data_IF_311893482658
#
_entry.id   IF_311893482658
#
_cell.length_a   1.000
_cell.length_b   1.000
_cell.length_c   1.000
_cell.angle_alpha   90.00
_cell.angle_beta   90.00
_cell.angle_gamma   90.00
#
_symmetry.space_group_name_H-M   'P 1'
#
loop_
_entity.id
_entity.type
_entity.pdbx_description
1 polymer ?
#
# COMPACT_ATOMS: atom_id res chain seq x y z
N UNK A 1 -58.17 -50.52 -19.78
CA UNK A 1 -57.56 -52.06 -19.32
C UNK A 1 -56.36 -51.53 -19.86
N UNK A 2 -55.48 -52.60 -19.43
CA UNK A 2 -55.02 -53.28 -18.08
C UNK A 2 -53.64 -52.85 -16.82
N UNK A 3 -53.76 -52.69 -15.93
CA UNK A 3 -53.66 -53.35 -14.54
C UNK A 3 -52.69 -54.05 -14.58
N UNK A 4 -51.86 -54.05 -14.13
CA UNK A 4 -50.72 -54.95 -13.37
C UNK A 4 -50.23 -54.28 -11.78
N UNK A 5 -49.81 -55.25 -10.90
CA UNK A 5 -50.63 -55.70 -9.57
C UNK A 5 -49.08 -55.38 -8.35
N UNK A 6 -50.03 -55.22 -7.26
CA UNK A 6 -49.82 -56.31 -5.90
C UNK A 6 -48.55 -55.98 -5.65
N UNK A 7 -47.79 -55.10 -4.17
CA UNK A 7 -46.91 -55.24 -3.52
C UNK A 7 -47.90 -55.82 -2.07
N UNK A 8 -47.33 -57.12 -1.47
CA UNK A 8 -48.26 -57.66 -0.29
C UNK A 8 -47.05 -56.83 1.30
N UNK A 9 -47.78 -56.51 1.97
CA UNK A 9 -47.99 -56.10 3.22
C UNK A 9 -46.94 -56.54 3.66
N UNK A 10 -46.28 -55.94 4.33
CA UNK A 10 -45.17 -56.59 5.86
C UNK A 10 -45.95 -55.98 6.89
N UNK A 11 -45.84 -56.18 8.61
CA UNK A 11 -46.05 -55.79 9.72
C UNK A 11 -45.80 -55.02 10.15
N UNK A 12 -46.64 -53.94 10.91
CA UNK A 12 -46.61 -54.11 12.47
C UNK A 12 -45.80 -52.54 12.83
N UNK A 13 -45.77 -51.44 12.33
CA UNK A 13 -45.46 -50.15 13.34
C UNK A 13 -46.60 -49.75 14.57
N UNK A 14 -46.21 -49.77 15.51
CA UNK A 14 -47.33 -49.23 16.62
C UNK A 14 -47.60 -47.93 16.61
N UNK A 15 -48.35 -47.15 16.41
CA UNK A 15 -49.29 -46.13 16.75
C UNK A 15 -48.72 -44.93 17.17
N UNK A 16 -49.48 -44.02 16.21
CA UNK A 16 -49.49 -42.45 16.48
C UNK A 16 -50.92 -42.27 17.52
N UNK A 17 -50.97 -41.75 18.41
CA UNK A 17 -51.82 -41.20 19.07
C UNK A 17 -51.67 -39.27 19.45
N UNK A 18 -52.38 -38.54 18.57
CA UNK A 18 -52.52 -37.56 19.02
C UNK A 18 -51.70 -36.09 19.31
N UNK A 19 -52.49 -35.19 18.53
CA UNK A 19 -51.94 -33.82 18.74
C UNK A 19 -53.65 -33.36 18.91
N UNK A 20 -54.51 -32.47 19.72
CA UNK A 20 -53.99 -31.19 19.88
C UNK A 20 -53.92 -30.61 20.82
N UNK A 21 -53.22 -29.53 21.29
CA UNK A 21 -52.77 -28.76 22.77
C UNK A 21 -52.14 -27.73 22.74
N UNK A 22 -52.71 -26.37 22.70
CA UNK A 22 -52.36 -25.41 23.55
C UNK A 22 -53.40 -24.38 23.87
N UNK A 23 -53.22 -23.55 24.76
CA UNK A 23 -51.76 -23.33 25.18
C UNK A 23 -51.98 -22.88 26.83
N UNK A 24 -51.04 -23.02 27.53
CA UNK A 24 -50.63 -21.94 28.65
C UNK A 24 -49.41 -21.98 29.49
N UNK A 25 -48.57 -20.72 29.47
CA UNK A 25 -47.17 -20.39 29.60
C UNK A 25 -46.50 -20.99 31.08
N UNK A 26 -45.51 -21.32 31.13
CA UNK A 26 -44.40 -20.70 31.72
C UNK A 26 -43.27 -20.61 30.95
N UNK A 27 -42.62 -19.62 31.10
CA UNK A 27 -41.44 -19.40 30.37
C UNK A 27 -40.02 -19.71 31.43
N UNK A 28 -39.91 -20.93 30.63
CA UNK A 28 -38.52 -21.33 31.68
C UNK A 28 -37.04 -21.04 30.38
N UNK A 29 -36.06 -19.88 30.16
CA UNK A 29 -35.42 -19.91 29.91
C UNK A 29 -34.21 -20.98 29.97
N UNK A 30 -34.14 -21.86 29.47
CA UNK A 30 -32.83 -22.82 29.40
C UNK A 30 -32.11 -22.45 28.04
N UNK A 31 -31.26 -21.63 27.83
CA UNK A 31 -30.55 -21.12 26.73
C UNK A 31 -29.32 -22.41 27.14
N UNK A 32 -29.17 -23.09 26.01
CA UNK A 32 -28.14 -24.42 25.73
C UNK A 32 -27.15 -24.13 26.47
N UNK A 33 -26.37 -24.63 27.44
CA UNK A 33 -25.36 -24.78 28.00
C UNK A 33 -24.00 -23.74 26.68
N UNK A 34 -23.70 -22.88 27.01
CA UNK A 34 -22.80 -22.37 26.12
C UNK A 34 -21.33 -23.20 26.50
N UNK A 35 -21.28 -23.70 24.74
CA UNK A 35 -20.20 -24.41 24.19
C UNK A 35 -19.08 -23.67 24.01
N UNK A 36 -18.25 -23.86 25.71
CA UNK A 36 -16.84 -23.95 25.86
C UNK A 36 -16.15 -24.28 25.04
N UNK A 37 -15.32 -23.41 23.77
CA UNK A 37 -14.50 -23.63 22.77
C UNK A 37 -14.83 -23.79 21.48
N UNK A 38 -16.00 -22.91 20.92
CA UNK A 38 -15.58 -22.35 19.57
C UNK A 38 -15.66 -21.00 19.28
N UNK A 39 -14.66 -20.83 18.32
CA UNK A 39 -14.48 -19.95 17.86
C UNK A 39 -15.32 -19.54 16.38
N UNK A 40 -16.07 -18.06 16.45
CA UNK A 40 -17.15 -18.00 15.65
C UNK A 40 -16.54 -16.72 15.06
N UNK A 41 -17.62 -16.78 13.64
CA UNK A 41 -16.81 -15.31 12.92
C UNK A 41 -18.03 -14.83 12.01
N UNK A 42 -18.38 -13.72 12.57
CA UNK A 42 -19.94 -12.77 12.29
C UNK A 42 -19.12 -11.80 11.15
N UNK A 43 -19.83 -11.44 10.19
CA UNK A 43 -19.87 -10.30 9.31
C UNK A 43 -20.97 -9.84 8.77
N UNK A 44 -21.26 -8.26 9.31
CA UNK A 44 -22.66 -7.61 8.60
C UNK A 44 -21.86 -6.14 8.15
N UNK A 45 -22.53 -5.63 7.14
CA UNK A 45 -22.66 -5.04 6.16
C UNK A 45 -23.21 -3.07 7.51
N UNK A 46 -23.16 -2.01 7.74
CA UNK A 46 -23.39 -1.03 7.68
C UNK A 46 -23.11 0.58 6.64
N UNK A 47 -24.18 0.64 5.49
CA UNK A 47 -23.39 1.71 4.96
C UNK A 47 -22.02 1.33 4.09
N UNK A 48 -21.41 2.03 3.64
CA UNK A 48 -19.96 2.26 3.36
C UNK A 48 -18.94 1.27 3.59
N UNK A 49 -19.38 0.39 5.10
CA UNK A 49 -18.49 -0.09 5.88
C UNK A 49 -19.03 -1.30 6.39
N UNK A 50 -17.89 -2.39 6.01
CA UNK A 50 -17.91 -3.62 6.36
C UNK A 50 -17.28 -4.20 7.86
N UNK A 51 -17.62 -4.88 8.70
CA UNK A 51 -17.42 -5.53 9.64
C UNK A 51 -17.32 -7.17 9.87
N UNK A 52 -15.88 -7.23 10.89
CA UNK A 52 -15.83 -8.76 11.03
C UNK A 52 -15.79 -8.95 12.04
N UNK A 53 -16.41 -9.54 13.02
CA UNK A 53 -16.10 -9.84 14.50
C UNK A 53 -15.41 -11.33 14.20
N UNK A 54 -14.50 -11.77 14.88
CA UNK A 54 -14.29 -12.56 14.92
C UNK A 54 -13.76 -13.15 16.99
N UNK A 55 -14.51 -14.17 16.96
CA UNK A 55 -14.52 -14.60 18.49
C UNK A 55 -13.50 -15.90 18.50
N UNK A 56 -12.00 -15.67 18.53
CA UNK A 56 -11.52 -16.96 18.66
C UNK A 56 -10.48 -17.25 20.12
N UNK A 57 -10.71 -18.49 19.96
CA UNK A 57 -9.69 -19.14 21.35
C UNK A 57 -8.45 -18.97 20.79
N UNK A 58 -7.67 -18.89 21.42
CA UNK A 58 -6.41 -19.30 21.27
C UNK A 58 -5.22 -19.16 22.72
N UNK A 59 -3.97 -19.89 22.15
CA UNK A 59 -3.35 -19.91 23.14
C UNK A 59 -2.12 -18.68 23.60
N UNK A 60 -1.90 -18.32 24.60
CA UNK A 60 -0.76 -16.64 25.00
C UNK A 60 -0.38 -16.24 23.68
N UNK A 61 0.51 -17.57 23.45
CA UNK A 61 1.86 -17.21 22.39
C UNK A 61 1.42 -17.49 21.03
N UNK A 62 0.20 -17.42 20.38
CA UNK A 62 -0.49 -16.93 19.16
C UNK A 62 -1.21 -15.89 18.93
N UNK A 63 -1.38 -15.17 20.20
CA UNK A 63 -2.06 -14.04 20.66
C UNK A 63 -1.28 -13.17 19.41
N UNK A 64 -0.23 -13.07 19.90
CA UNK A 64 0.34 -11.60 18.90
C UNK A 64 0.83 -11.58 17.52
N UNK A 65 1.06 -13.21 17.46
CA UNK A 65 0.95 -13.43 16.23
C UNK A 65 -0.43 -13.32 15.19
N UNK A 66 -1.59 -13.78 15.81
CA UNK A 66 -2.65 -13.39 15.38
C UNK A 66 -3.24 -12.25 15.06
N UNK A 67 -3.12 -11.16 16.00
CA UNK A 67 -3.02 -9.86 15.88
C UNK A 67 -2.40 -9.05 14.66
N UNK A 68 -0.99 -9.38 15.00
CA UNK A 68 -0.21 -8.74 13.82
C UNK A 68 -0.61 -9.50 12.12
N UNK A 69 -1.26 -10.32 12.46
CA UNK A 69 -1.80 -10.94 10.91
C UNK A 69 -2.85 -10.63 10.54
N UNK A 70 -3.83 -10.56 11.65
CA UNK A 70 -5.37 -9.43 11.45
C UNK A 70 -5.35 -7.97 10.52
N UNK A 71 -4.49 -7.58 11.61
CA UNK A 71 -3.91 -5.99 11.61
C UNK A 71 -3.20 -5.87 9.74
N UNK A 72 -1.90 -6.53 9.60
CA UNK A 72 -1.96 -6.65 7.74
C UNK A 72 -2.88 -6.98 7.01
N UNK A 73 -3.84 -7.77 7.54
CA UNK A 73 -4.82 -7.94 6.20
C UNK A 73 -6.08 -6.89 6.33
N UNK A 74 -6.13 -6.16 7.39
CA UNK A 74 -6.94 -4.93 7.56
C UNK A 74 -6.51 -3.90 6.87
N UNK A 75 -5.33 -3.40 6.92
CA UNK A 75 -4.34 -2.30 6.17
C UNK A 75 -4.37 -2.81 4.92
N UNK A 76 -4.15 -3.97 3.93
CA UNK A 76 -4.40 -4.43 2.88
C UNK A 76 -5.59 -4.24 2.33
N UNK A 77 -7.17 -4.85 3.13
CA UNK A 77 -8.24 -4.76 2.19
C UNK A 77 -8.62 -3.32 2.66
N UNK A 78 -8.00 -1.64 3.28
CA UNK A 78 -7.92 -0.81 3.52
C UNK A 78 -7.63 -0.25 1.93
N UNK A 79 -6.18 -0.81 1.71
CA UNK A 79 -5.76 -0.45 0.65
C UNK A 79 -6.35 -0.76 -0.52
N UNK A 80 -6.49 -1.69 -0.93
CA UNK A 80 -7.89 -2.13 -1.79
C UNK A 80 -9.06 -1.77 -2.34
N UNK A 81 -9.77 -1.80 -1.00
CA UNK A 81 -11.26 -0.81 -1.14
C UNK A 81 -10.75 0.88 -1.22
N UNK A 82 -9.97 1.71 -1.20
CA UNK A 82 -10.09 2.64 -1.54
C UNK A 82 -9.45 2.83 -2.67
N UNK A 83 -8.33 1.98 -3.22
CA UNK A 83 -8.23 1.93 -4.83
C UNK A 83 -9.30 2.06 -5.51
N UNK A 84 -9.93 0.87 -5.09
CA UNK A 84 -11.05 0.27 -6.19
C UNK A 84 -12.29 1.58 -6.24
N UNK A 85 -12.39 2.04 -5.38
CA UNK A 85 -13.07 3.88 -5.44
C UNK A 85 -12.59 4.66 -6.14
N UNK A 86 -11.26 4.95 -6.44
CA UNK A 86 -10.89 5.77 -6.80
C UNK A 86 -10.93 6.07 -8.30
N UNK A 87 -11.94 6.91 -8.54
CA UNK A 87 -12.44 7.41 -9.98
C UNK A 87 -11.25 8.51 -10.55
N UNK A 88 -9.97 9.25 -10.07
CA UNK A 88 -9.06 9.90 -10.57
C UNK A 88 -8.23 9.40 -9.94
N UNK A 89 -6.45 9.80 -10.44
CA UNK A 89 -5.70 9.86 -9.60
C UNK A 89 -5.22 10.71 -8.92
N UNK A 90 -5.00 10.42 -7.80
CA UNK A 90 -4.16 10.68 -6.82
C UNK A 90 -2.30 11.99 -6.66
N UNK A 91 -2.14 12.39 -7.82
CA UNK A 91 -0.85 12.97 -8.31
C UNK A 91 -0.97 13.99 -7.52
N UNK A 92 -1.54 14.60 -6.92
CA UNK A 92 -1.40 16.01 -6.32
C UNK A 92 -1.03 15.89 -5.00
N UNK A 93 -1.69 15.11 -4.05
CA UNK A 93 -1.78 14.27 -3.07
C UNK A 93 0.23 14.09 -3.14
N UNK A 94 0.29 12.87 -4.15
CA UNK A 94 2.02 12.72 -4.25
C UNK A 94 3.16 13.45 -4.48
N UNK A 95 2.55 14.84 -5.49
CA UNK A 95 2.97 15.86 -5.84
C UNK A 95 3.58 16.40 -4.38
N UNK A 96 2.56 16.36 -3.93
CA UNK A 96 2.82 17.46 -2.23
C UNK A 96 3.36 16.85 -1.64
N UNK A 97 4.42 15.59 -1.27
CA UNK A 97 5.27 15.12 -0.94
C UNK A 97 6.69 15.84 -0.86
N UNK A 98 6.82 16.16 -1.85
CA UNK A 98 8.16 16.83 -2.39
C UNK A 98 8.29 18.29 -1.60
N UNK A 99 6.97 18.83 -1.10
CA UNK A 99 7.10 20.05 0.09
C UNK A 99 7.59 19.39 1.23
N UNK A 100 7.11 18.24 1.76
CA UNK A 100 7.43 18.09 2.83
C UNK A 100 9.05 17.23 3.02
N UNK A 101 9.77 16.73 1.85
CA UNK A 101 10.81 15.81 1.99
C UNK A 101 12.24 17.14 1.55
N UNK A 102 11.40 18.55 1.25
CA UNK A 102 12.82 19.23 1.23
C UNK A 102 13.57 19.68 2.32
N UNK A 103 12.79 18.84 3.53
CA UNK A 103 13.53 19.08 4.51
C UNK A 103 14.79 17.71 5.22
N UNK A 104 14.80 16.98 3.84
CA UNK A 104 15.81 15.80 3.72
C UNK A 104 16.65 15.79 2.58
N UNK A 105 17.78 15.04 2.80
CA UNK A 105 18.16 14.66 1.71
C UNK A 105 17.27 13.39 1.26
N UNK A 106 17.02 13.16 -0.37
CA UNK A 106 16.65 12.13 -1.13
C UNK A 106 17.35 11.29 -1.73
N UNK A 107 17.26 9.86 -1.62
CA UNK A 107 18.05 8.42 -2.09
C UNK A 107 17.31 8.08 -2.76
N UNK A 108 17.64 6.58 -3.84
CA UNK A 108 17.22 6.27 -4.29
C UNK A 108 16.70 4.58 -4.01
N UNK A 109 17.40 4.50 -2.90
CA UNK A 109 17.53 3.22 -2.25
C UNK A 109 17.73 3.16 -0.84
N UNK A 110 17.16 2.43 0.00
CA UNK A 110 18.03 2.30 1.86
C UNK A 110 18.84 1.48 1.63
N UNK A 111 20.07 2.64 2.45
CA UNK A 111 21.03 1.32 2.66
C UNK A 111 21.13 0.10 3.38
N UNK A 112 21.71 -1.17 3.46
CA UNK A 112 21.49 -1.74 4.79
C UNK A 112 22.57 -1.83 5.28
N UNK A 113 22.44 -2.66 6.82
CA UNK A 113 23.13 -2.10 7.95
C UNK A 113 24.87 -1.91 7.87
N UNK A 114 25.00 -3.27 6.59
CA UNK A 114 26.22 -3.26 6.30
C UNK A 114 27.24 -2.25 5.41
N UNK A 115 26.27 -1.98 4.82
CA UNK A 115 26.76 -0.48 4.19
C UNK A 115 26.69 0.81 4.80
N UNK A 116 26.24 0.92 5.83
CA UNK A 116 26.25 2.24 6.67
C UNK A 116 27.19 2.56 7.64
N UNK A 117 28.05 1.53 7.46
CA UNK A 117 29.02 1.33 8.75
C UNK A 117 30.87 1.50 7.90
N UNK A 118 31.06 2.76 8.08
CA UNK A 118 33.13 3.08 7.98
C UNK A 118 33.59 2.92 6.81
N UNK A 119 34.42 3.67 6.31
CA UNK A 119 35.58 3.54 5.31
C UNK A 119 36.42 2.39 5.11
N UNK A 120 36.42 1.33 5.92
CA UNK A 120 37.23 0.77 5.74
C UNK A 120 36.84 -1.00 5.71
N UNK A 121 35.80 -1.38 4.72
CA UNK A 121 35.05 -2.35 4.69
C UNK A 121 35.10 -2.78 3.25
N UNK A 122 36.09 -2.70 1.80
CA UNK A 122 35.60 -2.66 0.40
C UNK A 122 35.57 -4.11 0.15
N UNK A 123 35.20 -5.15 1.07
CA UNK A 123 35.24 -6.47 0.50
C UNK A 123 34.01 -7.35 0.76
N UNK A 124 32.94 -6.74 1.33
CA UNK A 124 31.33 -7.16 1.38
C UNK A 124 31.02 -6.80 0.21
N UNK A 125 30.22 -7.60 -0.49
CA UNK A 125 29.20 -7.77 -1.54
C UNK A 125 27.96 -6.62 -1.22
N UNK A 126 28.37 -5.06 -1.79
CA UNK A 126 27.08 -4.28 -1.45
C UNK A 126 26.14 -5.19 -2.11
N UNK A 127 24.80 -4.69 -1.81
CA UNK A 127 23.64 -5.66 -2.41
C UNK A 127 22.99 -4.51 -3.83
N UNK A 128 22.82 -5.25 -4.62
CA UNK A 128 22.70 -4.19 -5.99
C UNK A 128 21.54 -3.50 -5.37
N UNK A 129 21.22 -2.47 -6.00
CA UNK A 129 19.84 -1.39 -6.01
C UNK A 129 19.11 -2.20 -5.87
N UNK A 130 18.43 -2.96 -6.90
CA UNK A 130 17.66 -4.04 -7.22
C UNK A 130 17.23 -5.20 -5.74
N UNK A 131 18.09 -4.78 -4.95
CA UNK A 131 18.01 -6.05 -3.74
C UNK A 131 17.15 -5.00 -2.06
N UNK A 132 17.77 -3.67 -2.68
CA UNK A 132 17.54 -2.49 -1.30
C UNK A 132 15.66 -2.52 -1.47
N UNK A 133 15.36 -1.70 0.23
CA UNK A 133 14.22 -1.07 -0.47
C UNK A 133 13.68 -0.14 -1.33
N UNK A 134 13.36 0.51 -1.59
CA UNK A 134 12.99 1.53 -2.67
C UNK A 134 12.57 2.85 -1.58
N UNK A 135 12.94 3.89 -1.96
CA UNK A 135 13.17 5.36 -1.71
C UNK A 135 11.46 5.87 -0.97
N UNK A 136 10.75 4.78 -2.04
CA UNK A 136 8.80 5.43 -2.04
C UNK A 136 8.35 5.22 -0.36
N UNK A 137 9.02 4.38 0.33
CA UNK A 137 8.62 4.23 1.49
C UNK A 137 8.60 5.87 2.68
N UNK A 138 9.78 6.23 1.98
CA UNK A 138 9.81 7.32 3.13
C UNK A 138 8.84 9.04 2.65
N UNK A 139 7.93 7.84 1.60
CA UNK A 139 6.72 8.94 1.09
C UNK A 139 5.40 8.22 2.46
N UNK A 140 5.06 7.25 2.67
CA UNK A 140 4.10 6.83 3.07
C UNK A 140 3.63 7.60 4.49
N UNK A 141 4.75 8.49 5.36
CA UNK A 141 4.53 8.94 6.36
C UNK A 141 3.56 10.45 5.76
N UNK A 142 3.74 10.66 4.52
CA UNK A 142 3.42 12.23 4.32
C UNK A 142 2.09 11.85 3.58
N UNK A 143 1.69 10.55 3.34
CA UNK A 143 0.26 10.04 2.74
C UNK A 143 -0.53 9.38 3.96
N UNK A 144 -0.45 9.98 5.01
CA UNK A 144 -1.08 9.00 6.25
C UNK A 144 -0.91 7.30 5.95
N UNK A 145 0.03 7.09 6.20
CA UNK A 145 0.57 5.49 6.07
C UNK A 145 1.39 5.07 6.98
N UNK A 146 1.65 5.64 7.91
CA UNK A 146 2.45 5.41 8.98
C UNK A 146 2.29 4.32 9.55
N UNK A 147 1.16 3.44 9.66
CA UNK A 147 1.06 2.31 9.75
C UNK A 147 1.67 0.92 9.11
N UNK A 148 1.90 1.07 7.75
CA UNK A 148 2.78 0.69 6.48
C UNK A 148 4.30 0.41 7.05
N UNK A 149 4.16 2.21 6.72
CA UNK A 149 5.99 2.65 6.89
C UNK A 149 6.52 1.87 8.23
N UNK A 150 6.22 1.45 9.61
CA UNK A 150 6.25 1.15 10.83
C UNK A 150 6.30 -0.54 10.61
N UNK A 151 5.97 -0.92 9.47
CA UNK A 151 6.54 -2.53 8.93
C UNK A 151 7.36 -2.97 7.88
N UNK A 152 7.82 -1.92 7.73
CA UNK A 152 8.77 -1.71 6.48
C UNK A 152 10.36 -2.35 7.74
N UNK A 153 10.59 -2.97 7.37
CA UNK A 153 12.76 -3.16 7.76
C UNK A 153 13.81 -2.18 6.48
N UNK A 154 14.06 -0.95 6.58
CA UNK A 154 15.21 -0.47 5.59
C UNK A 154 16.30 -1.07 5.92
N UNK A 155 16.69 -1.98 6.78
CA UNK A 155 17.73 -2.33 7.16
C UNK A 155 18.30 -3.56 6.28
N UNK A 156 16.83 -4.00 5.93
CA UNK A 156 16.96 -5.85 5.16
C UNK A 156 16.44 -5.73 3.98
N UNK A 157 16.57 -6.45 2.75
CA UNK A 157 16.42 -6.63 1.62
C UNK A 157 14.58 -6.40 1.16
N UNK A 158 14.34 -5.92 0.45
CA UNK A 158 13.02 -5.34 0.36
C UNK A 158 12.26 -7.16 0.13
N UNK A 159 13.27 -8.15 -0.40
CA UNK A 159 12.40 -9.60 -0.50
C UNK A 159 12.37 -10.39 0.81
N UNK A 160 12.98 -9.82 1.81
CA UNK A 160 12.66 -10.41 3.33
C UNK A 160 11.13 -10.59 3.58
N UNK A 161 10.95 -11.76 4.16
CA UNK A 161 9.18 -11.81 4.70
C UNK A 161 8.77 -11.05 5.47
N UNK A 162 9.18 -9.84 6.21
CA UNK A 162 8.57 -8.92 6.59
C UNK A 162 8.28 -7.67 6.13
N UNK A 163 9.47 -7.46 4.69
CA UNK A 163 9.19 -6.29 3.76
C UNK A 163 7.77 -6.79 2.51
N UNK A 164 7.97 -8.42 2.27
CA UNK A 164 6.90 -8.64 1.57
C UNK A 164 5.91 -8.68 1.75
N UNK A 165 5.47 -8.89 3.18
CA UNK A 165 4.05 -8.63 3.75
C UNK A 165 3.58 -7.06 3.79
N UNK A 166 4.78 -6.06 4.22
CA UNK A 166 4.24 -4.71 4.29
C UNK A 166 3.85 -4.05 2.54
N UNK A 167 4.75 -4.51 1.09
CA UNK A 167 5.13 -4.59 0.11
C UNK A 167 3.84 -5.24 -0.69
N UNK A 168 3.16 -5.67 0.00
CA UNK A 168 1.64 -6.36 -0.33
C UNK A 168 0.55 -5.46 -0.62
N UNK A 169 0.57 -3.85 0.43
CA UNK A 169 -0.41 -3.25 0.71
C UNK A 169 -0.42 -2.16 -1.16
N UNK A 170 -1.42 -2.18 -1.10
CA UNK A 170 -1.58 -0.93 -2.00
C UNK A 170 -1.76 0.62 -1.36
N UNK A 171 -0.96 1.16 -2.29
CA UNK A 171 -0.95 2.67 -2.00
C UNK A 171 -1.45 3.82 -2.84
N UNK A 172 -3.26 4.17 -2.54
CA UNK A 172 -3.50 5.07 -3.38
C UNK A 172 -3.10 5.96 -4.36
N UNK A 173 -2.09 6.24 -3.55
CA UNK A 173 -1.30 7.62 -4.67
C UNK A 173 -0.32 6.90 -5.69
N UNK A 174 0.35 6.13 -5.39
CA UNK A 174 1.14 5.08 -6.32
C UNK A 174 0.55 4.73 -7.22
N UNK A 175 -1.15 4.81 -7.39
CA UNK A 175 -1.70 3.99 -8.60
C UNK A 175 -2.90 4.78 -9.36
N UNK A 176 -2.19 4.61 -10.64
CA UNK A 176 -3.49 5.02 -11.37
C UNK A 176 -4.67 4.03 -12.10
N UNK A 177 -5.59 5.07 -11.64
CA UNK A 177 -6.93 3.89 -11.18
C UNK A 177 -7.42 3.90 -12.97
N UNK A 178 -6.74 4.59 -13.98
CA UNK A 178 -7.46 4.43 -15.79
C UNK A 178 -6.48 3.13 -16.48
N UNK A 179 -5.51 2.38 -15.37
CA UNK A 179 -4.67 1.81 -16.36
C UNK A 179 -5.61 0.79 -15.82
N UNK A 180 -5.25 -0.24 -16.76
CA UNK A 180 -5.57 -1.92 -16.42
C UNK A 180 -5.99 -2.35 -14.88
N UNK A 181 -7.07 -3.05 -14.26
CA UNK A 181 -6.63 -3.28 -12.80
C UNK A 181 -5.58 -4.47 -12.28
N UNK A 182 -5.06 -5.24 -13.60
CA UNK A 182 -3.92 -6.13 -13.69
C UNK A 182 -2.91 -5.28 -13.27
N UNK A 183 -2.47 -4.33 -13.91
CA UNK A 183 -1.36 -3.42 -13.21
C UNK A 183 -1.32 -2.79 -11.71
N UNK A 184 -2.30 -2.96 -11.09
CA UNK A 184 -2.22 -2.25 -10.31
C UNK A 184 -1.60 -3.10 -8.77
N UNK A 185 -1.27 -4.51 -9.19
CA UNK A 185 -0.17 -5.50 -8.68
C UNK A 185 0.68 -5.57 -9.43
N UNK A 186 1.50 -5.87 -8.81
CA UNK A 186 3.24 -6.10 -9.43
C UNK A 186 3.54 -7.41 -9.22
N UNK A 187 3.12 -8.32 -10.06
CA UNK A 187 3.37 -9.89 -9.93
C UNK A 187 4.81 -9.58 -10.77
N UNK A 188 5.89 -10.87 -9.61
CA UNK A 188 6.87 -10.82 -10.02
C UNK A 188 7.11 -12.69 -10.70
N UNK A 189 8.04 -13.12 -11.68
CA UNK A 189 7.95 -14.51 -11.93
C UNK A 189 9.09 -15.27 -10.86
N UNK A 190 9.80 -14.46 -10.17
CA UNK A 190 10.79 -14.50 -9.22
C UNK A 190 10.04 -14.93 -7.80
N UNK A 191 8.68 -14.49 -7.50
CA UNK A 191 8.21 -14.46 -6.16
C UNK A 191 6.59 -14.46 -6.48
N UNK A 192 6.64 -16.15 -7.23
CA UNK A 192 4.99 -16.42 -7.97
C UNK A 192 4.20 -16.43 -6.59
N UNK A 193 4.50 -16.54 -5.23
CA UNK A 193 3.42 -16.70 -4.56
C UNK A 193 3.11 -15.22 -4.02
N UNK A 194 3.70 -14.36 -4.12
CA UNK A 194 3.50 -12.78 -3.42
C UNK A 194 2.80 -12.10 -4.63
N UNK A 195 1.78 -11.49 -3.96
CA UNK A 195 0.84 -10.63 -4.37
C UNK A 195 1.63 -8.72 -3.76
N UNK A 196 2.28 -8.73 -4.31
CA UNK A 196 3.04 -6.84 -4.02
C UNK A 196 2.11 -5.71 -4.96
N UNK A 197 2.00 -4.53 -4.26
CA UNK A 197 1.43 -3.39 -4.57
C UNK A 197 2.23 -2.79 -5.62
N UNK A 198 1.49 -2.41 -7.10
CA UNK A 198 2.35 -1.10 -7.63
C UNK A 198 2.42 -0.14 -7.59
N UNK A 199 3.73 0.04 -8.15
CA UNK A 199 3.82 2.12 -8.78
C UNK A 199 3.51 2.21 -9.92
N UNK A 200 2.62 2.96 -10.08
CA UNK A 200 2.96 3.62 -11.92
C UNK A 200 3.63 5.43 -11.89
N UNK A 201 4.27 5.42 -10.88
CA UNK A 201 4.84 6.63 -10.62
C UNK A 201 6.86 6.18 -10.10
N UNK A 202 7.46 6.63 -10.97
CA UNK A 202 9.15 6.67 -10.56
C UNK A 202 9.86 7.67 -10.75
N UNK A 203 10.94 8.17 -9.35
CA UNK A 203 11.92 8.91 -9.46
C UNK A 203 12.52 8.76 -10.99
N UNK A 204 12.94 9.99 -11.44
CA UNK A 204 13.95 10.49 -12.08
C UNK A 204 15.69 10.57 -11.77
N UNK A 205 16.36 9.60 -12.24
CA UNK A 205 17.73 9.46 -12.08
C UNK A 205 19.02 10.75 -12.76
N UNK A 206 18.34 10.99 -13.71
CA UNK A 206 18.86 11.84 -15.21
C UNK A 206 18.93 11.46 -15.99
N UNK A 207 19.94 11.90 -16.91
CA UNK A 207 19.94 11.34 -18.09
C UNK A 207 20.92 10.46 -18.87
N UNK A 208 20.79 9.29 -19.46
CA UNK A 208 21.21 8.23 -19.29
C UNK A 208 20.74 6.88 -18.47
N UNK A 209 20.39 5.76 -19.50
CA UNK A 209 19.55 4.94 -18.96
C UNK A 209 20.43 3.93 -17.17
N UNK A 210 21.52 4.37 -17.28
CA UNK A 210 22.35 4.21 -16.38
C UNK A 210 22.67 5.46 -15.12
N UNK A 211 21.94 6.35 -15.04
CA UNK A 211 22.22 7.51 -14.42
C UNK A 211 21.82 7.27 -12.87
N UNK A 212 21.22 6.17 -12.53
CA UNK A 212 20.86 5.70 -11.37
C UNK A 212 22.47 5.26 -10.52
N UNK A 213 23.32 5.18 -11.68
CA UNK A 213 24.67 4.74 -10.74
C UNK A 213 25.53 5.92 -10.52
N UNK A 214 25.34 7.11 -11.51
CA UNK A 214 26.08 8.32 -11.32
C UNK A 214 26.78 8.60 -9.94
N UNK A 215 28.13 8.85 -9.78
CA UNK A 215 27.88 9.43 -8.59
C UNK A 215 28.43 10.90 -8.78
N UNK A 216 27.98 12.02 -7.31
CA UNK A 216 28.59 13.00 -6.98
C UNK A 216 29.71 13.00 -7.06
N UNK A 217 30.73 14.37 -8.31
CA UNK A 217 31.87 14.44 -8.21
C UNK A 217 32.08 13.75 -9.87
N UNK A 218 31.36 12.67 -10.42
CA UNK A 218 31.94 12.30 -11.78
C UNK A 218 31.65 13.74 -12.56
N UNK A 219 32.76 14.59 -12.71
CA UNK A 219 32.71 15.98 -13.79
C UNK A 219 31.93 15.48 -15.22
N UNK A 220 32.15 14.09 -15.26
CA UNK A 220 31.65 13.53 -16.81
C UNK A 220 30.07 13.48 -16.89
N UNK A 221 29.69 13.45 -15.33
CA UNK A 221 27.96 13.43 -15.80
C UNK A 221 27.36 14.36 -14.19
N UNK A 222 28.37 15.25 -14.34
CA UNK A 222 28.06 16.48 -12.83
C UNK A 222 26.25 16.94 -14.04
N UNK A 223 26.06 17.13 -15.30
CA UNK A 223 24.73 17.90 -15.79
C UNK A 223 23.87 16.91 -16.44
N UNK A 224 24.57 15.55 -15.69
CA UNK A 224 23.40 14.44 -16.03
C UNK A 224 22.55 13.91 -15.23
N UNK A 225 22.91 14.48 -13.93
CA UNK A 225 22.16 14.09 -12.47
C UNK A 225 20.93 14.39 -12.18
N UNK A 226 19.98 13.14 -12.29
CA UNK A 226 18.37 13.59 -11.94
C UNK A 226 18.46 14.44 -10.02
N UNK A 227 17.43 13.86 -9.45
CA UNK A 227 17.05 14.21 -8.16
C UNK A 227 17.63 12.94 -7.57
N UNK A 228 17.41 11.71 -7.99
CA UNK A 228 17.83 10.38 -7.39
C UNK A 228 18.93 9.48 -7.76
N UNK A 229 19.44 9.21 -7.15
CA UNK A 229 20.34 7.78 -7.89
C UNK A 229 20.37 6.94 -6.32
N UNK A 230 20.95 5.82 -6.97
CA UNK A 230 21.30 4.30 -5.27
C UNK A 230 22.49 4.85 -4.80
N UNK A 231 23.46 5.39 -5.06
CA UNK A 231 24.56 5.71 -4.16
C UNK A 231 24.79 6.88 -4.21
N UNK A 232 24.28 7.76 -4.24
CA UNK A 232 23.85 9.78 -3.81
C UNK A 232 22.85 9.71 -3.35
N UNK A 233 23.18 11.07 -2.11
CA UNK A 233 22.09 12.03 -1.91
C UNK A 233 21.64 13.46 -2.39
N UNK A 234 20.67 13.98 -2.56
CA UNK A 234 20.53 15.14 -3.25
C UNK A 234 19.49 15.58 -2.24
N UNK A 235 19.54 16.72 -1.88
CA UNK A 235 19.16 18.13 -1.24
C UNK A 235 18.57 18.89 -2.33
N UNK A 236 17.33 19.17 -2.31
CA UNK A 236 16.24 20.05 -2.49
C UNK A 236 17.24 21.40 -2.96
N UNK A 237 17.76 21.75 -1.97
CA UNK A 237 18.85 22.98 -2.21
C UNK A 237 19.93 23.08 -3.31
N UNK A 238 20.35 21.10 -3.27
CA UNK A 238 21.24 21.40 -4.44
C UNK A 238 20.41 21.35 -6.37
N UNK A 239 19.10 21.70 -6.36
CA UNK A 239 18.72 21.74 -7.56
C UNK A 239 18.40 22.93 -8.15
N UNK A 240 19.53 23.40 -8.65
CA UNK A 240 19.77 25.36 -8.67
C UNK A 240 19.41 24.92 -10.33
N UNK A 241 18.44 24.43 -10.95
CA UNK A 241 17.68 24.49 -12.10
C UNK A 241 16.24 24.93 -11.86
N UNK A 242 16.26 25.46 -10.94
CA UNK A 242 14.66 25.36 -10.41
C UNK A 242 13.67 24.31 -10.24
N UNK A 243 13.42 24.36 -8.62
CA UNK A 243 12.16 23.09 -8.09
C UNK A 243 10.58 23.07 -8.73
N UNK A 244 10.37 24.00 -9.72
CA UNK A 244 9.57 24.24 -10.64
C UNK A 244 9.86 23.52 -11.79
N UNK A 245 10.70 23.21 -12.42
CA UNK A 245 11.61 22.76 -13.25
C UNK A 245 12.01 21.93 -13.65
N UNK A 246 12.13 21.08 -12.37
CA UNK A 246 13.29 19.93 -12.01
C UNK A 246 11.75 19.06 -12.26
N UNK A 247 11.83 17.73 -12.54
CA UNK A 247 10.97 16.35 -12.23
C UNK A 247 11.07 15.88 -11.43
N UNK A 248 10.66 15.57 -10.18
CA UNK A 248 10.86 14.72 -8.59
C UNK A 248 10.15 13.23 -9.05
N UNK A 249 8.88 13.35 -9.65
CA UNK A 249 8.57 11.69 -10.47
C UNK A 249 8.01 12.01 -11.82
N UNK A 250 7.67 10.87 -12.24
CA UNK A 250 6.82 11.06 -13.61
C UNK A 250 6.17 9.45 -13.50
N UNK A 251 5.23 9.59 -13.84
CA UNK A 251 4.22 8.43 -14.41
C UNK A 251 4.64 8.24 -15.78
N UNK A 252 4.43 6.16 -15.56
CA UNK A 252 5.19 5.02 -16.30
C UNK A 252 3.94 4.69 -17.09
N UNK A 253 4.24 4.22 -18.23
CA UNK A 253 2.99 2.84 -18.70
C UNK A 253 2.86 2.19 -17.63
N UNK A 254 1.94 1.18 -17.77
CA UNK A 254 1.97 -0.41 -16.92
C UNK A 254 2.08 -1.29 -17.74
N UNK A 255 3.73 -1.41 -18.44
CA UNK A 255 3.74 -2.41 -19.13
C UNK A 255 4.39 -3.35 -17.92
N UNK A 256 5.45 -2.86 -17.05
CA UNK A 256 6.13 -3.39 -16.43
C UNK A 256 5.52 -3.72 -15.16
N UNK A 257 5.61 -5.02 -14.22
CA UNK A 257 5.45 -4.81 -12.67
C UNK A 257 6.56 -3.97 -11.61
N UNK A 258 5.74 -3.11 -11.27
CA UNK A 258 6.77 -2.06 -10.59
C UNK A 258 6.25 -2.41 -9.18
N UNK A 259 7.06 -3.49 -7.80
CA UNK A 259 6.36 -3.23 -6.38
C UNK A 259 6.85 -1.91 -5.84
N UNK A 260 5.83 -0.98 -5.51
CA UNK A 260 6.35 -0.18 -4.75
C UNK A 260 7.70 -0.07 -3.70
N UNK A 261 7.62 -1.02 -2.85
CA UNK A 261 8.63 -1.37 -2.09
C UNK A 261 10.25 -1.53 -2.54
N UNK A 262 10.07 -2.48 -3.51
CA UNK A 262 11.53 -2.40 -4.72
C UNK A 262 12.39 -1.09 -4.64
N UNK A 263 13.81 -1.71 -4.76
CA UNK A 263 14.42 -0.64 -4.92
C UNK A 263 15.46 -1.15 -6.69
N UNK A 264 15.68 0.53 -7.14
CA UNK A 264 16.37 -0.05 -8.43
C UNK A 264 15.59 0.46 -9.35
N UNK A 265 15.40 -0.44 -9.88
CA UNK A 265 14.63 0.17 -11.70
C UNK A 265 12.79 0.18 -11.51
N UNK A 266 12.79 -0.27 -10.77
CA UNK A 266 11.04 -0.56 -10.29
C UNK A 266 10.73 0.57 -9.62
N UNK A 267 11.33 1.66 -8.86
CA UNK A 267 11.06 2.71 -8.24
C UNK A 267 11.82 4.11 -9.11
N UNK A 268 12.67 3.85 -9.45
CA UNK A 268 13.65 5.08 -10.16
C UNK A 268 14.28 4.45 -11.48
N UNK A 269 14.25 5.33 -12.67
CA UNK A 269 14.41 4.97 -14.23
C UNK A 269 15.51 6.32 -14.55
N UNK A 270 16.56 6.03 -15.35
CA UNK A 270 17.18 6.66 -15.92
C UNK A 270 16.22 7.39 -17.31
N UNK A 271 16.58 8.42 -17.77
CA UNK A 271 15.79 8.99 -19.25
C UNK A 271 16.72 8.94 -20.71
N UNK A 272 16.58 7.86 -21.77
CA UNK A 272 17.37 8.43 -22.80
C UNK A 272 18.11 9.00 -23.76
N UNK A 273 18.96 9.14 -24.08
CA UNK A 273 19.63 10.68 -24.86
C UNK A 273 18.69 10.97 -26.00
N UNK A 274 18.21 10.34 -26.38
CA UNK A 274 17.03 10.34 -27.72
C UNK A 274 15.91 9.79 -27.62
N UNK A 275 14.89 10.46 -28.00
CA UNK A 275 13.18 10.24 -27.70
C UNK A 275 13.08 10.06 -26.32
N UNK A 276 13.60 11.37 -25.65
CA UNK A 276 13.68 10.89 -24.14
C UNK A 276 12.39 10.82 -23.46
N UNK A 277 11.22 11.06 -23.99
CA UNK A 277 10.21 10.69 -23.62
C UNK A 277 9.05 9.54 -23.94
N UNK A 278 9.85 8.93 -24.77
CA UNK A 278 9.19 8.00 -25.02
C UNK A 278 9.14 6.84 -23.80
N UNK A 279 9.51 6.22 -23.27
CA UNK A 279 9.70 4.93 -22.08
C UNK A 279 8.28 5.57 -21.29
N UNK A 280 7.81 6.69 -21.16
CA UNK A 280 6.79 7.63 -20.22
C UNK A 280 5.35 7.93 -20.88
N UNK A 281 5.54 7.71 -22.36
CA UNK A 281 4.58 8.07 -23.06
C UNK A 281 3.48 6.93 -22.77
N UNK A 282 2.16 7.12 -22.41
CA UNK A 282 1.32 6.36 -22.54
C UNK A 282 -0.41 7.17 -23.20
N UNK A 283 -1.13 6.72 -23.16
CA UNK A 283 -2.60 7.18 -24.30
C UNK A 283 -3.19 7.29 -22.64
N UNK A 284 -3.72 8.78 -22.58
CA UNK A 284 -4.64 9.25 -21.24
C UNK A 284 -6.05 9.64 -21.72
N UNK A 285 -6.66 9.38 -20.70
CA UNK A 285 -8.47 10.08 -20.96
C UNK A 285 -8.17 10.97 -21.55
N UNK A 286 -9.48 11.21 -22.18
CA UNK A 286 -9.50 11.72 -23.58
C UNK A 286 -9.00 12.22 -24.50
N UNK A 287 -7.98 11.01 -25.37
CA UNK A 287 -7.72 10.86 -26.44
C UNK A 287 -6.11 11.01 -26.64
N UNK A 288 -5.40 12.25 -25.36
CA UNK A 288 -4.28 12.65 -25.41
C UNK A 288 -3.32 11.73 -25.55
N UNK A 289 -1.73 11.54 -25.55
CA UNK A 289 -1.12 10.93 -25.65
C UNK A 289 0.42 11.97 -24.99
N UNK A 290 0.71 11.24 -23.91
CA UNK A 290 1.91 11.64 -22.77
C UNK A 290 1.93 11.23 -21.64
N UNK A 291 2.67 12.19 -20.89
CA UNK A 291 2.60 11.55 -19.13
C UNK A 291 2.48 12.59 -18.37
N UNK A 292 1.69 12.39 -17.11
CA UNK A 292 2.40 13.35 -15.72
C UNK A 292 3.43 13.53 -15.05
N UNK A 293 4.31 14.52 -14.88
CA UNK A 293 5.20 14.89 -13.97
C UNK A 293 4.97 15.30 -13.23
N UNK A 294 5.11 15.26 -11.63
CA UNK A 294 5.32 15.54 -10.59
C UNK A 294 6.21 16.27 -10.14
N UNK A 295 6.48 18.05 -10.15
CA UNK A 295 7.48 18.94 -10.11
C UNK A 295 7.85 18.96 -8.65
N UNK A 296 9.38 19.24 -8.40
CA UNK A 296 9.93 19.17 -7.19
C UNK A 296 9.87 20.19 -5.84
N UNK A 297 8.78 21.26 -7.14
CA UNK A 297 7.91 22.08 -5.91
C UNK A 297 6.69 21.93 -5.76
N UNK A 298 6.42 20.66 -5.70
CA UNK A 298 5.17 20.09 -5.95
C UNK A 298 4.00 20.27 -6.60
N UNK A 299 4.21 21.19 -7.49
CA UNK A 299 3.13 21.03 -8.88
C UNK A 299 3.45 19.68 -9.63
N UNK A 300 1.68 19.75 -10.59
CA UNK A 300 1.72 18.88 -11.89
C UNK A 300 2.14 19.28 -13.43
N UNK A 301 2.70 18.43 -13.85
CA UNK A 301 1.95 19.12 -14.97
C UNK A 301 1.90 17.94 -16.34
N UNK A 302 1.33 18.37 -17.54
CA UNK A 302 1.03 16.95 -18.09
C UNK A 302 2.31 17.29 -19.55
N UNK A 303 2.85 16.33 -19.51
CA UNK A 303 3.70 16.49 -20.61
C UNK A 303 3.11 15.78 -22.00
N UNK A 304 3.18 16.41 -23.38
CA UNK A 304 2.73 15.94 -24.51
C UNK A 304 4.01 14.93 -24.67
N UNK A 305 3.64 13.86 -25.91
CA UNK A 305 4.22 13.34 -25.98
C UNK A 305 5.38 13.57 -27.17
N UNK A 306 5.29 15.12 -28.19
CA UNK A 306 5.78 15.76 -28.59
C UNK A 306 7.12 16.61 -28.22
N UNK A 307 6.96 16.45 -26.91
CA UNK A 307 7.83 17.69 -26.48
C UNK A 307 9.23 17.04 -27.03
N UNK A 308 10.34 18.39 -27.30
CA UNK A 308 11.61 18.56 -28.27
C UNK A 308 12.37 17.39 -26.71
N UNK A 309 13.40 16.73 -27.13
CA UNK A 309 13.97 15.93 -26.28
C UNK A 309 15.23 16.35 -25.34
N UNK A 310 15.06 18.29 -26.11
CA UNK A 310 16.39 19.20 -25.17
C UNK A 310 15.44 19.76 -24.00
N UNK A 311 14.22 20.06 -24.24
CA UNK A 311 12.97 20.41 -23.08
C UNK A 311 12.61 19.52 -22.21
N UNK A 312 12.58 18.06 -22.64
CA UNK A 312 12.32 17.60 -21.63
C UNK A 312 13.26 16.95 -20.56
N UNK A 313 14.89 16.55 -21.38
CA UNK A 313 15.82 16.64 -20.44
C UNK A 313 16.15 17.89 -19.20
N UNK A 314 16.08 19.09 -19.83
CA UNK A 314 15.89 20.31 -19.47
C UNK A 314 15.43 19.87 -17.92
N UNK A 315 14.07 19.65 -17.70
CA UNK A 315 12.99 19.17 -16.73
C UNK A 315 13.46 18.32 -16.12
N UNK A 316 14.61 17.20 -16.28
CA UNK A 316 14.79 16.09 -15.56
C UNK A 316 16.69 15.97 -15.00
N UNK A 317 17.14 16.96 -15.51
CA UNK A 317 18.22 17.35 -14.56
C UNK A 317 18.18 18.12 -13.42
N UNK A 318 19.01 18.16 -11.86
CA UNK A 318 18.97 19.02 -10.75
C UNK A 318 19.92 20.04 -11.09
N UNK A 319 20.67 20.19 -12.05
CA UNK A 319 21.74 21.29 -11.60
C UNK A 319 22.47 21.28 -13.43
N UNK A 320 21.90 21.65 -14.25
CA UNK A 320 22.78 21.62 -15.74
C UNK A 320 22.72 22.53 -16.08
N UNK A 321 22.38 23.91 -15.56
CA UNK A 321 21.79 24.93 -15.93
C UNK A 321 20.87 25.21 -17.32
N UNK A 322 20.48 23.82 -18.15
CA UNK A 322 19.68 23.80 -19.42
C UNK A 322 18.39 24.74 -19.41
N UNK A 323 18.28 25.50 -20.34
CA UNK A 323 17.28 26.20 -20.86
C UNK A 323 15.74 25.38 -20.88
N UNK A 324 14.84 25.87 -20.20
CA UNK A 324 14.00 24.94 -20.28
C UNK A 324 13.23 25.22 -21.41
N UNK A 325 13.02 26.10 -22.18
CA UNK A 325 12.16 26.75 -23.03
C UNK A 325 11.04 27.41 -22.68
N UNK A 326 9.85 26.75 -23.80
CA UNK A 326 8.81 26.90 -23.84
C UNK A 326 8.07 25.84 -23.06
N UNK A 327 8.55 25.73 -22.03
CA UNK A 327 7.66 24.31 -20.62
C UNK A 327 6.56 24.13 -21.10
N UNK A 328 5.67 25.69 -20.71
CA UNK A 328 4.22 25.79 -20.99
C UNK A 328 3.37 25.18 -22.01
N UNK A 329 3.81 25.42 -23.25
CA UNK A 329 3.39 24.74 -24.70
C UNK A 329 3.47 22.98 -24.47
N UNK A 330 4.29 22.87 -24.39
CA UNK A 330 4.36 21.32 -24.03
C UNK A 330 4.17 20.73 -22.98
N UNK A 331 4.37 21.15 -21.77
CA UNK A 331 4.23 20.65 -20.29
C UNK A 331 2.99 21.67 -19.55
N UNK A 332 2.14 21.86 -20.10
CA UNK A 332 1.15 22.54 -19.05
C UNK A 332 1.40 21.94 -17.94
N UNK A 333 1.03 23.16 -16.71
CA UNK A 333 0.36 22.98 -15.55
C UNK A 333 -1.26 22.54 -15.02
N UNK A 334 -1.27 21.40 -14.45
CA UNK A 334 -2.40 20.84 -14.27
C UNK A 334 -3.26 21.61 -13.37
N UNK A 335 -4.53 22.06 -13.46
CA UNK A 335 -5.16 22.93 -12.15
C UNK A 335 -5.51 21.49 -11.22
N UNK A 336 -5.05 21.79 -9.89
CA UNK A 336 -5.95 20.96 -8.66
C UNK A 336 -4.94 20.73 -7.91
N UNK A 337 -5.37 20.46 -6.54
CA UNK A 337 -4.98 20.66 -4.95
C UNK A 337 -5.25 19.37 -4.33
N UNK A 338 -4.44 19.04 -3.77
CA UNK A 338 -3.90 18.08 -2.67
C UNK A 338 -4.75 18.26 -1.52
N UNK A 339 -6.09 18.14 -1.53
CA UNK A 339 -6.77 18.05 0.12
C UNK A 339 -5.80 17.51 1.03
N UNK A 340 -5.69 18.32 2.10
CA UNK A 340 -5.24 18.52 3.62
C UNK A 340 -5.52 16.71 3.91
N UNK A 341 -4.15 15.42 3.30
CA UNK A 341 -4.52 14.37 4.58
C UNK A 341 -3.82 14.52 6.04
N UNK A 342 -5.37 15.07 6.15
CA UNK A 342 -5.55 15.07 8.26
C UNK A 342 -5.30 13.95 8.10
N UNK A 343 -4.03 13.57 9.74
CA UNK A 343 -3.78 12.15 10.38
C UNK A 343 -5.24 11.80 10.70
N UNK A 344 -5.99 10.58 10.48
CA UNK A 344 -7.05 10.42 10.79
C UNK A 344 -6.94 9.58 12.28
N UNK A 345 -6.80 10.00 13.26
CA UNK A 345 -7.22 9.24 14.42
C UNK A 345 -8.08 8.16 14.09
N UNK A 346 -7.81 7.21 14.51
CA UNK A 346 -9.09 6.04 14.70
C UNK A 346 -10.18 6.34 14.92
N UNK A 347 -11.22 6.67 14.52
CA UNK A 347 -12.34 6.34 15.49
C UNK A 347 -12.65 5.35 16.81
N UNK A 348 -12.48 6.18 17.96
CA UNK A 348 -12.53 5.26 19.09
C UNK A 348 -13.50 4.58 19.27
N UNK A 349 -13.39 3.07 19.79
CA UNK A 349 -14.53 2.38 19.37
C UNK A 349 -15.38 2.41 20.25
N UNK A 350 -16.86 1.94 20.04
CA UNK A 350 -17.82 2.33 20.23
C UNK A 350 -18.31 1.84 22.07
N UNK A 351 -18.38 3.07 23.01
CA UNK A 351 -17.82 2.72 24.40
C UNK A 351 -18.55 1.13 24.65
N UNK A 352 -17.48 0.44 25.25
CA UNK A 352 -18.66 -0.78 25.70
C UNK A 352 -19.46 -0.37 26.61
N UNK A 353 -20.89 -0.74 26.70
CA UNK A 353 -21.87 -0.98 27.71
C UNK A 353 -21.45 -1.37 28.83
N UNK A 354 -21.87 -0.12 29.80
CA UNK A 354 -21.65 -0.63 31.41
C UNK A 354 -21.86 -1.74 31.49
N UNK A 355 -21.51 -2.84 31.60
CA UNK A 355 -21.77 -4.44 32.32
C UNK A 355 -22.73 -3.64 33.35
N UNK A 356 -24.06 -4.19 33.62
CA UNK A 356 -25.11 -3.67 34.53
C UNK A 356 -24.91 -4.86 35.79
N UNK A 357 -23.79 -4.27 37.12
CA UNK A 357 -23.55 -5.09 37.84
C UNK A 357 -24.50 -4.49 39.02
N UNK A 358 -25.98 -4.41 38.96
CA UNK A 358 -27.37 -4.62 39.23
C UNK A 358 -27.91 -6.21 39.89
N UNK A 359 -26.61 -7.16 39.56
CA UNK A 359 -27.41 -8.71 40.13
C UNK A 359 -25.40 -9.37 40.58
N UNK A 360 -24.94 -8.67 41.41
CA UNK A 360 -24.05 -9.70 42.49
C UNK A 360 -24.89 -9.71 43.34
N UNK A 361 -25.69 -10.77 43.71
CA UNK A 361 -26.16 -11.16 45.21
C UNK A 361 -25.13 -12.04 45.92
N UNK A 362 -24.58 -11.45 46.92
CA UNK A 362 -23.72 -11.91 47.98
C UNK A 362 -23.51 -13.41 48.52
N UNK A 363 -22.60 -13.75 48.30
CA UNK A 363 -21.62 -15.47 48.66
C UNK A 363 -22.42 -15.49 50.39
N UNK A 364 -23.62 -16.75 49.72
CA UNK A 364 -23.87 -17.21 51.30
C UNK A 364 -22.94 -17.71 52.23
N UNK A 365 -22.53 -17.57 53.40
CA UNK A 365 -22.07 -17.82 54.52
C UNK A 365 -22.13 -19.19 54.37
N UNK A 366 -20.86 -20.09 55.05
CA UNK A 366 -21.43 -21.56 55.37
C UNK A 366 -21.66 -21.91 56.66
N UNK A 367 -22.66 -23.20 57.05
CA UNK A 367 -23.06 -23.21 58.00
C UNK A 367 -21.93 -23.69 59.07
N UNK A 368 -22.06 -23.33 60.32
CA UNK A 368 -21.42 -23.77 61.25
C UNK A 368 -21.27 -24.99 61.97
N UNK A 369 -20.28 -26.01 62.49
CA UNK A 369 -19.90 -27.39 62.71
C UNK A 369 -21.00 -27.46 63.49
N UNK A 370 -21.44 -28.94 63.51
CA UNK A 370 -22.60 -29.50 64.22
C UNK A 370 -21.57 -30.39 65.60
N UNK A 371 -21.94 -29.75 66.98
CA UNK A 371 -21.57 -30.38 67.79
C UNK A 371 -22.45 -31.17 68.73
N UNK A 372 -22.02 -32.88 68.55
CA UNK A 372 -22.80 -33.57 69.36
C UNK A 372 -23.09 -33.24 70.92
#
# INVERSE_FOLDING_TARGET
>A
MPGAPGLPGGPGGPGMPGMPGSPDGSSDGSSPPSASGSSSLSSWSSGNRFWVKADIEIKAEADQKLRVAIESQSIRMRGVADVSAMISPRWHELAATANRLKAKPVRGTFLIDDESQGAFRKTFVSRSPSQRVGWMVNLLPFLGKEDVYAQVDTKQPWRSDKNLLAGGTWIPQFINPNYPRSSWQAHLPSLPDNSLGATHYVGLSGIGVDAGDYLDGDASKAKKLGMFGYNRETRFADVTDGLSNTIYMIQVPPTLPRPWIAGGGATIQGVPEKNSIAPFVYPQAGGKKGTYALMADGSVRFIAENIPDKTFQAMVTRAAEDDVGEINSFAPKVEGSAAPIQPKTPPAPPPAKPADDSKAKPPATPPPPEKK
#
